data_IF_837661887953
#
_entry.id   IF_837661887953
#
_cell.length_a   1.000
_cell.length_b   1.000
_cell.length_c   1.000
_cell.angle_alpha   90.00
_cell.angle_beta   90.00
_cell.angle_gamma   90.00
#
_symmetry.space_group_name_H-M   'P 1'
#
loop_
_entity.id
_entity.type
_entity.pdbx_description
1 polymer ?
#
# COMPACT_ATOMS: atom_id res chain seq x y z
N UNK A 1 0.06 13.88 20.54
CA UNK A 1 -0.72 13.82 19.56
C UNK A 1 0.36 13.60 18.23
N UNK A 2 -0.09 12.77 17.57
CA UNK A 2 0.15 12.17 16.02
C UNK A 2 0.41 13.57 15.09
N UNK A 3 1.65 13.75 14.50
CA UNK A 3 2.11 14.99 13.44
C UNK A 3 1.91 14.06 12.18
N UNK A 4 1.21 14.24 11.21
CA UNK A 4 1.32 13.97 9.51
C UNK A 4 3.20 14.32 9.04
N UNK A 5 2.87 13.38 8.50
CA UNK A 5 4.52 13.86 7.17
C UNK A 5 3.33 15.12 6.78
N UNK A 6 5.15 15.68 5.97
CA UNK A 6 4.30 16.70 4.66
C UNK A 6 4.56 15.89 3.46
N UNK A 7 3.83 16.53 2.49
CA UNK A 7 3.72 15.61 0.77
C UNK A 7 4.40 17.16 0.29
N UNK A 8 5.51 16.97 -0.74
CA UNK A 8 5.77 14.86 -0.77
C UNK A 8 6.54 14.60 0.20
N UNK A 9 6.45 13.46 1.13
CA UNK A 9 6.90 12.38 1.73
C UNK A 9 8.44 11.34 0.76
N UNK A 10 9.27 11.11 1.02
CA UNK A 10 10.05 9.97 1.45
C UNK A 10 10.55 9.54 2.75
N UNK A 11 10.26 8.20 2.10
CA UNK A 11 10.78 7.26 3.69
C UNK A 11 12.62 7.59 3.78
N UNK A 12 12.68 7.63 4.75
CA UNK A 12 14.72 7.63 5.27
C UNK A 12 15.44 6.27 5.06
N UNK A 13 14.82 5.14 4.96
CA UNK A 13 15.27 3.80 4.62
C UNK A 13 15.84 3.29 3.35
N UNK A 14 17.24 2.06 3.71
CA UNK A 14 17.21 2.16 2.07
C UNK A 14 16.37 1.60 1.18
N UNK A 15 15.44 2.20 0.13
CA UNK A 15 14.86 2.19 -0.59
C UNK A 15 15.25 1.72 -1.57
N UNK A 16 14.22 0.91 -2.34
CA UNK A 16 14.36 0.06 -3.30
C UNK A 16 14.36 1.21 -4.40
N UNK A 17 14.33 0.76 -6.10
CA UNK A 17 15.05 1.71 -6.74
C UNK A 17 13.50 2.09 -7.31
N UNK A 18 13.08 3.53 -6.88
CA UNK A 18 11.58 3.99 -7.25
C UNK A 18 11.49 4.20 -8.69
N UNK A 19 10.28 3.71 -8.97
CA UNK A 19 10.28 3.68 -10.55
C UNK A 19 9.24 5.15 -10.63
N UNK A 20 9.91 5.98 -11.94
CA UNK A 20 9.34 7.00 -12.26
C UNK A 20 7.90 7.70 -12.56
N UNK A 21 6.69 8.36 -12.53
CA UNK A 21 5.48 8.37 -12.49
C UNK A 21 5.15 7.99 -14.04
N UNK A 22 5.65 8.35 -15.14
CA UNK A 22 5.91 7.67 -16.29
C UNK A 22 5.79 6.26 -16.49
N UNK A 23 6.62 5.41 -15.85
CA UNK A 23 6.65 3.97 -15.97
C UNK A 23 5.86 3.67 -14.98
N UNK A 24 5.36 3.93 -13.70
CA UNK A 24 3.92 3.52 -12.55
C UNK A 24 2.57 3.69 -14.00
N UNK A 25 2.44 4.66 -14.50
CA UNK A 25 1.55 4.92 -15.77
C UNK A 25 1.86 3.83 -16.51
N UNK A 26 2.60 3.15 -17.70
CA UNK A 26 2.70 2.86 -18.36
C UNK A 26 2.40 1.27 -17.97
N UNK A 27 2.67 0.76 -16.53
CA UNK A 27 2.50 -0.17 -16.14
C UNK A 27 1.13 -0.89 -16.47
N UNK A 28 1.48 -2.07 -17.17
CA UNK A 28 0.31 -2.80 -17.61
C UNK A 28 0.35 -4.19 -16.52
N UNK A 29 0.61 -4.37 -15.45
CA UNK A 29 0.55 -5.14 -14.37
C UNK A 29 -0.73 -4.57 -13.07
N UNK A 30 -1.56 -4.46 -13.88
CA UNK A 30 -3.15 -3.79 -12.91
C UNK A 30 -3.45 -4.93 -12.05
N UNK A 31 -3.22 -4.64 -10.44
CA UNK A 31 -3.73 -5.21 -9.94
C UNK A 31 -4.86 -5.31 -9.32
N UNK A 32 -5.47 -4.05 -9.53
CA UNK A 32 -6.96 -3.57 -9.10
C UNK A 32 -7.31 -2.11 -10.05
N UNK A 33 -8.28 -1.76 -10.08
CA UNK A 33 -8.87 -0.69 -11.05
C UNK A 33 -10.36 0.12 -11.01
N UNK A 34 -10.44 1.17 -10.37
CA UNK A 34 -11.77 1.87 -10.61
C UNK A 34 -11.83 2.98 -11.16
N UNK A 35 -12.32 3.47 -11.48
CA UNK A 35 -12.87 4.89 -11.99
C UNK A 35 -11.76 6.22 -11.93
N UNK A 36 -11.98 5.89 -10.30
CA UNK A 36 -11.13 7.05 -9.56
C UNK A 36 -9.62 6.60 -8.72
N UNK A 37 -9.29 5.20 -8.80
CA UNK A 37 -7.96 5.16 -8.55
C UNK A 37 -7.38 3.72 -9.12
N UNK A 38 -6.28 3.63 -9.35
CA UNK A 38 -5.15 2.22 -9.70
C UNK A 38 -4.53 1.52 -8.77
N UNK A 39 -4.03 0.28 -8.61
CA UNK A 39 -2.91 -0.13 -7.82
C UNK A 39 -2.62 -1.28 -9.18
N UNK A 40 -1.43 -0.83 -8.93
CA UNK A 40 0.16 -1.37 -10.26
C UNK A 40 0.96 -2.05 -9.81
N UNK A 41 1.69 -3.36 -9.69
CA UNK A 41 2.89 -4.02 -9.13
C UNK A 41 3.65 -3.64 -10.25
N UNK A 42 4.55 -2.66 -9.84
CA UNK A 42 5.73 -2.23 -10.76
C UNK A 42 6.89 -3.55 -10.93
N UNK A 43 7.01 -4.26 -9.74
CA UNK A 43 8.32 -5.20 -9.42
C UNK A 43 7.68 -6.34 -8.61
N UNK A 44 8.59 -7.13 -8.17
CA UNK A 44 8.00 -7.94 -6.51
C UNK A 44 8.25 -7.24 -5.65
N UNK A 45 9.19 -6.35 -5.77
CA UNK A 45 9.07 -5.25 -4.22
C UNK A 45 8.21 -4.17 -4.26
N UNK A 46 7.55 -3.22 -5.24
CA UNK A 46 7.11 -1.69 -5.41
C UNK A 46 5.41 -2.25 -5.87
N UNK A 47 4.22 -1.67 -5.05
CA UNK A 47 3.23 -1.29 -5.67
C UNK A 47 2.58 -0.34 -5.96
N UNK A 48 2.28 0.38 -6.29
CA UNK A 48 1.78 1.59 -6.50
C UNK A 48 0.25 2.12 -6.51
N UNK A 49 -0.17 2.71 -5.55
CA UNK A 49 -1.87 2.97 -5.87
C UNK A 49 -1.78 4.59 -6.03
N UNK A 50 -2.65 4.65 -6.75
CA UNK A 50 -2.83 6.20 -7.63
C UNK A 50 -3.92 6.85 -7.85
N UNK A 51 -4.29 7.83 -8.17
CA UNK A 51 -5.73 8.31 -8.64
C UNK A 51 -6.07 9.51 -8.03
N UNK A 52 -7.21 10.37 -8.19
CA UNK A 52 -7.87 11.59 -8.07
C UNK A 52 -8.30 11.51 -6.76
N UNK A 53 -9.21 10.38 -6.47
CA UNK A 53 -9.89 10.28 -5.58
C UNK A 53 -8.86 9.71 -4.31
N UNK A 54 -8.08 9.78 -4.04
CA UNK A 54 -7.21 9.09 -3.01
C UNK A 54 -6.50 9.92 -1.83
N UNK A 55 -6.77 9.83 -0.70
CA UNK A 55 -6.51 10.62 0.39
C UNK A 55 -4.86 10.07 0.87
N UNK A 56 -4.25 11.33 1.45
CA UNK A 56 -3.35 11.04 2.08
C UNK A 56 -3.20 10.59 3.63
N UNK A 57 -4.69 10.09 4.17
CA UNK A 57 -4.59 9.76 5.21
C UNK A 57 -4.11 7.95 5.52
N UNK A 58 -4.27 8.11 4.20
CA UNK A 58 -3.93 6.01 3.71
C UNK A 58 -2.40 5.91 3.51
N UNK A 59 -1.11 7.08 3.20
CA UNK A 59 -0.16 7.25 3.49
C UNK A 59 -0.09 7.25 5.23
N UNK A 60 -0.63 8.48 5.62
CA UNK A 60 0.19 8.69 6.91
C UNK A 60 -0.19 7.53 8.07
N UNK A 61 -1.32 6.78 7.83
CA UNK A 61 -1.79 5.55 8.70
C UNK A 61 -0.70 4.63 8.13
N UNK A 62 0.44 4.17 6.88
CA UNK A 62 0.97 2.91 7.02
C UNK A 62 2.13 4.07 8.08
N UNK A 63 2.94 5.23 7.55
CA UNK A 63 4.28 5.91 8.19
C UNK A 63 3.55 5.71 9.86
N UNK A 64 2.27 6.02 10.60
CA UNK A 64 2.24 5.73 11.79
C UNK A 64 2.23 4.36 12.20
N UNK A 65 1.77 3.34 11.74
CA UNK A 65 2.28 2.04 11.98
C UNK A 65 3.78 1.45 11.55
N UNK A 66 4.05 2.08 10.97
CA UNK A 66 5.48 1.87 11.02
C UNK A 66 6.72 2.49 12.10
N UNK A 67 6.03 3.56 12.77
CA UNK A 67 6.70 4.18 13.62
C UNK A 67 6.29 3.75 15.05
N UNK A 68 4.69 3.28 15.43
CA UNK A 68 4.19 3.15 16.78
C UNK A 68 4.01 1.98 16.64
N UNK A 69 3.76 0.84 15.80
CA UNK A 69 2.98 -0.59 15.94
C UNK A 69 3.75 -1.67 14.68
N UNK A 70 5.20 -1.55 14.87
CA UNK A 70 6.01 -2.12 14.13
C UNK A 70 5.32 -3.62 14.20
N UNK A 71 4.62 -4.42 15.16
CA UNK A 71 4.52 -5.71 15.47
C UNK A 71 3.08 -6.30 14.20
N UNK A 72 2.79 -5.13 13.76
CA UNK A 72 1.62 -5.34 12.68
C UNK A 72 2.07 -5.03 11.58
N UNK A 73 1.96 -6.44 10.33
CA UNK A 73 2.52 -6.34 8.87
C UNK A 73 1.81 -5.47 8.12
N UNK A 74 2.27 -4.62 8.01
CA UNK A 74 2.01 -2.99 7.56
C UNK A 74 2.96 -2.95 6.08
N UNK A 75 1.91 -2.50 4.92
CA UNK A 75 3.11 -2.64 3.95
C UNK A 75 4.14 -1.44 4.21
N UNK A 76 5.74 -0.90 3.75
CA UNK A 76 6.09 0.19 4.34
C UNK A 76 5.36 0.99 2.82
N UNK A 77 5.37 2.45 3.38
CA UNK A 77 5.27 3.55 2.62
C UNK A 77 6.54 4.21 2.31
N UNK A 78 7.04 4.18 1.07
CA UNK A 78 8.63 4.40 0.45
C UNK A 78 8.16 5.97 -0.47
N UNK A 79 7.29 6.56 -0.42
CA UNK A 79 7.29 8.39 -1.12
C UNK A 79 5.87 8.12 -0.96
N UNK A 80 4.81 9.27 -0.92
CA UNK A 80 3.99 9.87 -1.54
C UNK A 80 3.87 11.55 -1.53
N UNK A 81 3.66 11.52 -2.99
CA UNK A 81 3.11 12.72 -3.81
C UNK A 81 2.19 12.63 -4.56
N UNK A 82 1.87 14.20 -5.02
CA UNK A 82 1.10 14.82 -5.77
C UNK A 82 1.79 14.78 -7.38
N UNK A 83 1.33 14.25 -8.53
CA UNK A 83 1.48 14.75 -9.76
C UNK A 83 0.22 14.57 -10.81
N UNK A 84 0.09 15.65 -11.64
CA UNK A 84 -1.02 16.23 -12.52
C UNK A 84 -2.64 15.59 -11.76
N UNK A 85 -2.32 16.38 -10.44
CA UNK A 85 -3.99 16.18 -9.36
C UNK A 85 -3.96 14.73 -9.18
N UNK A 86 -3.15 13.72 -9.36
CA UNK A 86 -3.60 12.20 -8.77
C UNK A 86 -2.60 12.50 -7.79
N UNK A 87 -2.88 11.21 -6.76
CA UNK A 87 -2.18 11.13 -5.40
C UNK A 87 -1.59 10.26 -5.97
N UNK A 88 0.16 9.52 -5.65
CA UNK A 88 0.24 8.35 -5.93
C UNK A 88 1.29 8.14 -4.32
N UNK A 89 0.65 6.66 -4.12
CA UNK A 89 1.40 5.93 -3.06
C UNK A 89 2.30 4.70 -3.35
N UNK A 90 3.75 5.03 -3.40
CA UNK A 90 4.58 4.03 -3.40
C UNK A 90 4.40 3.46 -2.19
N UNK A 91 4.46 1.97 -2.71
CA UNK A 91 4.63 1.17 -0.86
C UNK A 91 5.19 0.06 -1.55
N UNK A 92 5.39 -0.91 -0.48
CA UNK A 92 6.50 -2.94 -0.34
C UNK A 92 4.92 -3.25 -0.30
N UNK A 93 5.56 -4.24 -2.17
CA UNK A 93 4.51 -5.34 -1.92
C UNK A 93 4.72 -5.90 -1.35
N UNK A 94 3.86 -6.41 -0.23
CA UNK A 94 3.93 -7.51 0.24
C UNK A 94 3.52 -9.06 -0.41
N UNK A 95 4.63 -10.03 -0.38
CA UNK A 95 3.70 -11.37 -1.01
C UNK A 95 2.47 -12.01 -0.19
N UNK A 96 1.64 -11.96 -1.04
CA UNK A 96 0.36 -12.50 -0.36
C UNK A 96 -0.75 -13.30 -1.16
N UNK A 97 -1.77 -14.34 -1.05
CA UNK A 97 -3.15 -14.29 -1.33
C UNK A 97 -4.11 -13.70 -1.39
N UNK A 98 -5.04 -13.26 -1.45
CA UNK A 98 -6.08 -12.41 -1.27
C UNK A 98 -6.80 -13.32 -0.22
N UNK A 99 -7.10 -12.73 0.66
CA UNK A 99 -7.90 -13.40 1.68
C UNK A 99 -9.71 -14.39 0.96
N UNK A 100 -10.01 -13.45 0.26
CA UNK A 100 -11.57 -13.48 -0.38
C UNK A 100 -11.22 -14.74 -1.32
N UNK A 101 -10.47 -15.11 -1.77
CA UNK A 101 -9.99 -16.23 -2.67
C UNK A 101 -9.84 -17.43 -2.14
N UNK A 102 -9.12 -17.39 -1.40
CA UNK A 102 -8.85 -18.36 -0.18
C UNK A 102 -9.80 -18.83 0.88
N UNK A 103 -11.12 -17.58 1.58
CA UNK A 103 -11.72 -17.80 2.24
C UNK A 103 -12.85 -19.11 2.27
N UNK A 104 -13.45 -19.80 0.74
CA UNK A 104 -13.97 -20.63 0.55
C UNK A 104 -13.38 -22.12 0.94
N UNK A 105 -12.59 -22.13 0.79
CA UNK A 105 -11.21 -23.16 1.09
C UNK A 105 -10.51 -23.34 2.48
N UNK A 106 -10.30 -22.14 2.99
CA UNK A 106 -10.37 -21.74 4.39
C UNK A 106 -10.73 -23.32 5.40
N UNK A 107 -10.03 -24.13 6.15
CA UNK A 107 -10.49 -24.99 7.48
C UNK A 107 -11.46 -24.30 8.22
N UNK A 108 -12.62 -24.73 9.25
CA UNK A 108 -12.99 -23.74 10.31
C UNK A 108 -12.24 -23.29 11.30
N UNK A 109 -11.44 -24.22 11.83
CA UNK A 109 -10.42 -23.89 12.72
C UNK A 109 -9.32 -22.65 12.33
N UNK A 110 -9.31 -22.47 10.91
CA UNK A 110 -7.91 -21.69 10.63
C UNK A 110 -8.61 -20.08 10.02
N UNK A 111 -10.19 -20.44 9.96
CA UNK A 111 -11.08 -19.01 10.31
C UNK A 111 -11.07 -18.71 11.42
N UNK A 112 -11.48 -19.39 12.46
CA UNK A 112 -11.38 -18.99 13.62
C UNK A 112 -10.39 -18.18 14.82
N UNK A 113 -9.29 -18.66 14.36
CA UNK A 113 -7.90 -17.95 14.61
C UNK A 113 -7.43 -16.91 13.56
N UNK A 114 -7.90 -16.86 12.58
CA UNK A 114 -7.77 -15.07 11.60
C UNK A 114 -9.07 -14.26 12.26
N UNK A 115 -10.26 -14.40 12.57
CA UNK A 115 -11.66 -13.75 12.89
C UNK A 115 -10.88 -13.47 14.55
N UNK A 116 -10.23 -14.15 15.59
CA UNK A 116 -10.18 -13.80 17.04
C UNK A 116 -9.03 -13.05 17.18
N UNK A 117 -8.32 -12.45 16.12
CA UNK A 117 -7.02 -11.81 16.28
C UNK A 117 -7.29 -10.52 16.57
N UNK A 118 -8.23 -9.88 16.84
CA UNK A 118 -9.14 -8.68 16.38
C UNK A 118 -9.59 -8.02 18.01
N UNK A 119 -8.92 -8.64 18.72
CA UNK A 119 -9.11 -8.75 20.41
C UNK A 119 -8.25 -7.73 21.13
#
# INVERSE_FOLDING_TARGET
MWEPVAVPFQNSQPLPFLPTTDEIRACTNVLWETYASKIVAVNDDIVVKYGGCINTWEGQALVYLERHIPEVPAPRLYAMYYDSRQLFLIMQRVPGVQLNSIWPSLRPLRRMTLSTNSD
#
